data_IF_079732022007
#
_entry.id   IF_079732022007
#
_cell.length_a   1.000
_cell.length_b   1.000
_cell.length_c   1.000
_cell.angle_alpha   90.00
_cell.angle_beta   90.00
_cell.angle_gamma   90.00
#
_symmetry.space_group_name_H-M   'P 1'
#
loop_
_entity.id
_entity.type
_entity.pdbx_description
1 polymer ?
#
# COMPACT_ATOMS: atom_id res chain seq x y z
N UNK A 1 -86.95 -10.77 -17.77
CA UNK A 1 -85.22 -11.03 -17.77
C UNK A 1 -84.30 -10.47 -17.65
N UNK A 2 -83.74 -10.25 -16.58
CA UNK A 2 -83.26 -9.48 -15.73
C UNK A 2 -81.11 -9.97 -15.76
N UNK A 3 -80.42 -9.10 -16.45
CA UNK A 3 -79.52 -9.99 -16.81
C UNK A 3 -78.07 -9.04 -15.71
N UNK A 4 -77.57 -9.43 -14.96
CA UNK A 4 -76.62 -9.26 -13.91
C UNK A 4 -75.69 -9.36 -14.15
N UNK A 5 -74.78 -8.00 -14.69
CA UNK A 5 -73.37 -8.08 -15.10
C UNK A 5 -72.18 -7.85 -13.72
N UNK A 6 -71.76 -8.86 -13.34
CA UNK A 6 -70.88 -9.40 -11.93
C UNK A 6 -69.77 -8.17 -13.10
N UNK A 7 -68.61 -7.23 -12.00
CA UNK A 7 -67.79 -6.39 -11.97
C UNK A 7 -66.60 -7.51 -11.34
N UNK A 8 -66.52 -7.79 -11.67
CA UNK A 8 -64.51 -8.58 -10.77
C UNK A 8 -63.98 -8.00 -10.58
N UNK A 9 -63.51 -7.18 -9.68
CA UNK A 9 -62.56 -6.37 -8.74
C UNK A 9 -61.16 -7.54 -8.91
N UNK A 10 -60.20 -6.83 -10.45
CA UNK A 10 -59.00 -7.24 -10.08
C UNK A 10 -57.95 -6.45 -9.08
N UNK A 11 -57.32 -6.86 -8.06
CA UNK A 11 -56.09 -5.97 -7.12
C UNK A 11 -55.21 -6.31 -7.89
N UNK A 12 -54.60 -5.87 -8.62
CA UNK A 12 -53.00 -5.91 -8.65
C UNK A 12 -51.95 -5.52 -7.65
N UNK A 13 -51.70 -6.56 -6.55
CA UNK A 13 -50.58 -6.36 -5.90
C UNK A 13 -49.37 -6.10 -6.83
N UNK A 14 -48.92 -4.65 -5.87
CA UNK A 14 -47.51 -4.23 -6.81
C UNK A 14 -46.41 -4.56 -5.55
N UNK A 15 -45.51 -5.64 -5.85
CA UNK A 15 -44.63 -6.13 -4.88
C UNK A 15 -43.63 -4.75 -4.30
N UNK A 16 -43.71 -3.83 -3.52
CA UNK A 16 -43.10 -3.00 -3.23
C UNK A 16 -41.29 -3.44 -2.87
N UNK A 17 -40.49 -3.74 -3.70
CA UNK A 17 -39.55 -4.47 -3.71
C UNK A 17 -38.21 -3.15 -2.61
N UNK A 18 -38.42 -3.69 -1.16
CA UNK A 18 -37.28 -2.58 -0.50
C UNK A 18 -35.77 -2.69 -0.84
N UNK A 19 -35.49 -1.91 -1.63
CA UNK A 19 -34.10 -1.68 -1.82
C UNK A 19 -33.54 -1.22 -0.74
N UNK A 20 -32.77 -2.30 0.36
CA UNK A 20 -32.31 -2.07 1.50
C UNK A 20 -30.43 -1.59 0.87
N UNK A 21 -31.02 -0.36 1.24
CA UNK A 21 -29.79 0.42 1.19
C UNK A 21 -28.76 0.26 2.25
N UNK A 22 -27.81 -0.62 1.75
CA UNK A 22 -26.70 -0.71 2.68
C UNK A 22 -25.80 0.76 2.43
N UNK A 23 -25.98 0.80 3.86
CA UNK A 23 -25.79 1.68 4.67
C UNK A 23 -24.08 1.97 4.16
N UNK A 24 -23.16 2.65 3.38
CA UNK A 24 -21.91 2.50 3.07
C UNK A 24 -21.54 2.87 4.27
N UNK A 25 -20.52 2.00 4.81
CA UNK A 25 -19.47 2.49 6.21
C UNK A 25 -18.59 3.64 5.61
N UNK A 26 -18.89 4.44 6.05
CA UNK A 26 -18.08 5.99 6.11
C UNK A 26 -16.75 6.04 6.61
N UNK A 27 -16.18 4.62 7.00
CA UNK A 27 -15.15 4.98 7.13
C UNK A 27 -13.94 4.74 6.32
N UNK A 28 -13.07 5.73 6.07
CA UNK A 28 -12.28 5.39 4.93
C UNK A 28 -11.11 4.61 4.78
N UNK A 29 -10.87 3.62 5.72
CA UNK A 29 -10.20 2.28 5.91
C UNK A 29 -10.87 1.83 5.42
N UNK A 30 -11.99 0.94 5.09
CA UNK A 30 -12.81 0.37 4.80
C UNK A 30 -13.59 0.60 3.16
N UNK A 31 -13.61 1.83 2.80
CA UNK A 31 -13.75 2.64 1.27
C UNK A 31 -12.35 1.93 0.99
N UNK A 32 -11.21 2.09 1.35
CA UNK A 32 -9.91 1.70 0.63
C UNK A 32 -9.75 0.20 0.41
N UNK A 33 -10.17 -0.74 1.51
CA UNK A 33 -10.35 -1.95 1.67
C UNK A 33 -11.13 -2.94 0.22
N UNK A 34 -12.08 -1.96 0.23
CA UNK A 34 -13.30 -2.66 -0.57
C UNK A 34 -12.22 -1.76 -1.74
N UNK A 35 -12.02 -0.72 -2.45
CA UNK A 35 -11.60 -0.27 -3.80
C UNK A 35 -9.98 -1.06 -3.55
N UNK A 36 -9.40 -1.40 -2.99
CA UNK A 36 -8.09 -2.40 -3.00
C UNK A 36 -8.68 -3.62 -3.78
N UNK A 37 -9.68 -4.21 -3.44
CA UNK A 37 -10.27 -5.75 -3.90
C UNK A 37 -10.77 -6.13 -2.74
N UNK A 38 -10.96 -5.48 -1.22
CA UNK A 38 -11.48 -6.36 -0.45
C UNK A 38 -10.59 -7.01 0.75
N UNK A 39 -10.77 -6.79 2.04
CA UNK A 39 -9.86 -6.99 3.07
C UNK A 39 -9.25 -9.26 2.81
N UNK A 40 -10.49 -9.72 2.39
CA UNK A 40 -10.51 -10.97 2.39
C UNK A 40 -8.86 -11.37 1.55
N UNK A 41 -8.96 -10.91 0.47
CA UNK A 41 -7.80 -11.18 -0.48
C UNK A 41 -6.40 -10.22 -0.01
N UNK A 42 -6.87 -9.56 0.48
CA UNK A 42 -5.46 -9.31 1.06
C UNK A 42 -5.19 -9.61 2.07
N UNK A 43 -5.86 -10.15 2.82
CA UNK A 43 -5.81 -11.20 4.21
C UNK A 43 -4.28 -12.38 3.39
N UNK A 44 -4.69 -12.57 2.58
CA UNK A 44 -4.30 -14.12 1.61
C UNK A 44 -2.92 -13.56 1.26
N UNK A 45 -3.09 -12.51 1.11
CA UNK A 45 -0.99 -12.04 0.52
C UNK A 45 -0.40 -12.48 1.70
N UNK A 46 0.63 -13.21 1.57
CA UNK A 46 2.00 -13.68 2.72
C UNK A 46 3.08 -13.13 2.10
N UNK A 47 3.26 -12.49 0.96
CA UNK A 47 4.26 -11.78 0.22
C UNK A 47 3.84 -11.10 -1.24
N UNK A 48 5.08 -10.28 -1.44
CA UNK A 48 4.75 -9.57 -3.11
C UNK A 48 6.21 -9.75 -3.26
N UNK A 49 6.14 -9.66 -4.17
CA UNK A 49 7.35 -9.50 -5.39
C UNK A 49 6.98 -8.17 -6.19
N UNK A 50 7.90 -7.20 -6.78
CA UNK A 50 7.69 -6.62 -7.39
C UNK A 50 9.16 -6.01 -8.21
N UNK A 51 9.05 -5.56 -9.53
CA UNK A 51 10.18 -5.05 -10.15
C UNK A 51 9.64 -4.15 -11.40
N UNK A 52 10.80 -3.24 -11.42
CA UNK A 52 10.37 -1.48 -12.05
C UNK A 52 11.54 -0.71 -12.13
N UNK A 53 11.51 0.40 -12.26
CA UNK A 53 12.28 1.34 -12.31
C UNK A 53 12.15 2.10 -11.51
N UNK A 54 13.29 2.95 -10.87
CA UNK A 54 13.72 4.38 -10.46
C UNK A 54 13.94 5.38 -11.51
N UNK A 55 13.63 6.59 -11.71
CA UNK A 55 14.13 7.46 -12.09
C UNK A 55 14.68 8.75 -11.32
N UNK A 56 15.57 9.40 -11.62
CA UNK A 56 16.75 10.38 -10.34
C UNK A 56 17.18 10.68 -11.34
N UNK A 57 16.94 12.52 -11.05
CA UNK A 57 18.42 13.46 -11.56
C UNK A 57 18.30 12.75 -13.43
N UNK A 58 17.51 12.33 -13.85
CA UNK A 58 17.87 12.00 -15.75
C UNK A 58 18.55 10.40 -15.41
N UNK A 59 18.76 10.10 -14.43
CA UNK A 59 19.38 8.78 -14.12
C UNK A 59 18.12 7.31 -14.07
N UNK A 60 18.29 6.44 -14.69
CA UNK A 60 17.50 5.25 -14.42
C UNK A 60 18.18 4.27 -13.87
N UNK A 61 17.73 3.18 -12.91
CA UNK A 61 18.11 2.68 -12.30
C UNK A 61 16.77 1.47 -12.21
N UNK A 62 17.32 -0.04 -12.11
CA UNK A 62 16.26 -0.76 -12.13
C UNK A 62 16.30 -1.27 -10.78
N UNK A 63 14.63 -1.43 -10.33
CA UNK A 63 14.03 -1.84 -8.83
C UNK A 63 13.76 -3.49 -8.56
N UNK A 64 14.23 -4.11 -7.55
CA UNK A 64 13.44 -5.07 -6.96
C UNK A 64 13.31 -4.65 -5.80
N UNK A 65 11.98 -5.53 -5.30
CA UNK A 65 11.66 -5.31 -3.86
C UNK A 65 10.23 -6.66 -3.79
N UNK A 66 11.02 -7.34 -2.88
CA UNK A 66 10.30 -8.30 -1.94
C UNK A 66 9.65 -7.49 -0.47
N UNK A 67 8.38 -8.05 -0.19
CA UNK A 67 7.84 -7.59 1.19
C UNK A 67 7.11 -8.91 1.54
N UNK A 68 7.06 -9.17 2.76
CA UNK A 68 6.00 -9.86 3.56
C UNK A 68 4.93 -9.14 4.17
N UNK A 69 3.89 -9.70 4.14
CA UNK A 69 2.68 -9.18 5.42
C UNK A 69 2.98 -9.19 6.96
N UNK A 70 3.98 -9.20 7.15
CA UNK A 70 4.53 -9.60 8.37
C UNK A 70 5.87 -8.29 8.76
N UNK A 71 5.76 -7.63 7.52
CA UNK A 71 7.28 -6.41 7.05
C UNK A 71 8.11 -6.48 7.20
N UNK A 72 8.81 -7.47 6.83
CA UNK A 72 10.29 -7.83 6.09
C UNK A 72 9.93 -7.25 4.74
N UNK A 73 11.32 -7.02 4.42
CA UNK A 73 11.65 -6.57 2.75
C UNK A 73 13.26 -6.68 2.73
N UNK A 74 13.08 -6.59 1.21
CA UNK A 74 14.35 -6.24 0.65
C UNK A 74 14.19 -5.41 -0.37
N UNK A 75 15.39 -4.61 -0.85
CA UNK A 75 15.26 -3.93 -2.31
C UNK A 75 16.53 -3.75 -2.35
N UNK A 76 16.54 -4.04 -3.23
CA UNK A 76 18.06 -3.53 -4.54
C UNK A 76 17.48 -2.53 -5.50
N UNK A 77 18.61 -1.84 -5.83
CA UNK A 77 18.46 -0.97 -6.35
C UNK A 77 19.96 -0.88 -8.09
N UNK A 78 19.81 -1.29 -9.43
CA UNK A 78 21.35 -1.42 -9.69
C UNK A 78 20.83 -0.36 -11.28
N UNK A 79 21.85 0.36 -10.73
CA UNK A 79 22.68 1.26 -12.34
C UNK A 79 23.96 1.00 -12.84
N UNK A 80 24.46 1.61 -14.04
CA UNK A 80 25.74 1.14 -14.40
C UNK A 80 26.54 1.35 -13.24
N UNK A 81 26.76 2.74 -12.48
CA UNK A 81 27.90 3.08 -11.82
C UNK A 81 27.36 2.62 -9.89
N UNK A 82 26.10 2.30 -9.98
CA UNK A 82 25.29 2.21 -9.05
C UNK A 82 24.57 1.27 -8.46
N UNK A 83 24.28 0.62 -7.31
CA UNK A 83 23.90 -0.33 -6.47
C UNK A 83 23.75 0.01 -5.56
N UNK A 84 22.70 -0.82 -4.27
CA UNK A 84 21.92 -0.44 -3.04
C UNK A 84 21.08 -1.75 -3.30
N UNK A 85 21.53 -2.24 -1.49
CA UNK A 85 20.72 -3.81 -1.22
C UNK A 85 20.83 -3.25 0.42
N UNK A 86 19.17 -2.94 0.24
CA UNK A 86 18.50 -3.01 1.69
C UNK A 86 17.75 -4.24 2.10
N UNK A 87 17.66 -4.28 3.42
CA UNK A 87 17.66 -5.69 4.08
C UNK A 87 16.96 -5.39 5.28
N UNK A 88 15.41 -5.68 5.71
CA UNK A 88 15.05 -5.93 6.84
C UNK A 88 14.00 -7.11 7.53
N UNK A 89 14.26 -8.02 8.39
CA UNK A 89 13.86 -8.66 9.13
C UNK A 89 12.71 -8.41 9.89
N UNK A 90 12.32 -7.50 10.24
CA UNK A 90 11.01 -6.93 11.47
C UNK A 90 11.95 -6.40 12.32
N UNK A 91 12.97 -6.24 12.59
CA UNK A 91 13.84 -5.94 13.53
C UNK A 91 15.30 -5.50 12.93
N UNK A 92 15.49 -5.99 12.77
CA UNK A 92 17.19 -5.59 11.92
C UNK A 92 16.97 -4.91 10.95
N UNK A 93 17.76 -4.22 10.18
CA UNK A 93 18.43 -4.43 9.23
C UNK A 93 19.64 -4.31 8.43
N UNK A 94 19.89 -4.73 7.42
CA UNK A 94 21.34 -4.03 6.89
C UNK A 94 21.43 -3.47 5.54
N UNK A 95 22.20 -2.25 4.89
CA UNK A 95 22.37 -1.81 3.65
C UNK A 95 23.96 -2.28 3.36
N UNK A 96 24.04 -2.46 2.19
CA UNK A 96 25.28 -2.61 1.14
C UNK A 96 25.03 -1.53 -0.08
N UNK A 97 25.84 -0.94 -0.26
CA UNK A 97 26.39 -0.04 -1.33
C UNK A 97 27.64 -0.30 -2.08
N UNK A 98 27.42 -0.33 -3.19
CA UNK A 98 28.13 -0.84 -4.51
C UNK A 98 28.78 -1.92 -3.75
N UNK A 99 30.30 -2.10 -3.98
CA UNK A 99 31.17 -3.40 -3.52
C UNK A 99 31.61 -3.06 -1.97
N UNK A 100 31.36 -2.16 -1.15
CA UNK A 100 31.49 -2.06 0.03
C UNK A 100 31.12 -3.12 1.06
N UNK A 101 31.33 -3.21 2.16
CA UNK A 101 30.99 -4.19 2.60
C UNK A 101 29.70 -3.51 3.49
N UNK A 102 28.67 -4.54 3.71
CA UNK A 102 27.45 -4.17 3.77
C UNK A 102 27.62 -3.93 6.12
N UNK A 103 27.07 -3.19 6.02
CA UNK A 103 26.79 -2.63 7.30
C UNK A 103 25.35 -2.50 7.83
N UNK A 104 25.61 -2.94 9.43
CA UNK A 104 24.20 -3.10 10.22
C UNK A 104 24.02 -1.53 10.33
N UNK A 105 22.04 -1.25 10.01
CA UNK A 105 21.48 -0.10 10.17
C UNK A 105 21.52 0.60 11.57
N UNK A 106 21.66 1.50 11.77
CA UNK A 106 21.84 2.63 12.57
C UNK A 106 20.45 2.93 13.16
N UNK A 107 20.34 3.15 14.27
CA UNK A 107 19.11 3.61 14.92
C UNK A 107 17.88 4.64 13.82
N UNK A 108 18.82 5.66 13.43
CA UNK A 108 18.05 6.59 12.02
C UNK A 108 17.63 5.91 11.39
N UNK A 109 18.41 4.79 10.42
CA UNK A 109 17.92 3.89 9.66
C UNK A 109 17.33 3.14 9.52
N UNK A 110 16.86 2.65 11.34
CA UNK A 110 16.14 1.35 11.37
C UNK A 110 14.68 1.56 11.47
N UNK A 111 14.68 3.64 11.91
CA UNK A 111 13.59 3.98 12.39
C UNK A 111 12.87 4.45 10.92
N UNK A 112 13.49 4.81 9.95
CA UNK A 112 12.86 4.82 8.64
C UNK A 112 12.70 3.39 8.21
N UNK A 113 13.61 2.15 7.85
CA UNK A 113 13.11 0.81 7.90
C UNK A 113 11.77 0.37 8.14
N UNK A 114 11.80 0.67 9.77
CA UNK A 114 10.74 0.21 10.20
C UNK A 114 9.61 0.85 9.55
N UNK A 115 9.37 2.28 9.06
CA UNK A 115 8.10 2.70 8.46
C UNK A 115 8.50 2.46 7.64
N UNK A 116 9.48 2.31 6.38
CA UNK A 116 9.09 1.80 4.87
C UNK A 116 8.09 0.27 4.71
N UNK A 117 8.45 -0.42 6.08
CA UNK A 117 7.86 -1.94 5.58
C UNK A 117 6.43 -1.83 6.08
N UNK A 118 5.71 -0.45 5.98
CA UNK A 118 3.96 -0.65 5.91
C UNK A 118 4.31 0.83 4.95
N UNK A 119 5.14 0.78 4.05
CA UNK A 119 4.82 2.35 3.19
C UNK A 119 4.10 1.81 1.85
N UNK A 120 3.34 2.66 0.80
CA UNK A 120 3.04 2.39 -0.33
C UNK A 120 1.76 1.36 -0.22
N UNK A 121 1.85 0.05 -0.85
CA UNK A 121 0.73 -0.90 -1.32
C UNK A 121 1.60 -1.54 0.22
N UNK A 122 2.17 -1.86 0.68
CA UNK A 122 2.21 -2.40 2.26
C UNK A 122 1.48 -1.71 3.20
N UNK A 123 1.11 -0.49 3.05
CA UNK A 123 0.32 0.39 3.93
C UNK A 123 -1.30 -0.46 4.48
N UNK A 124 -1.44 -0.85 3.77
CA UNK A 124 -3.19 -1.91 3.29
C UNK A 124 -3.03 -2.85 4.83
N UNK A 125 -1.57 -3.50 4.54
CA UNK A 125 -0.92 -4.47 5.95
C UNK A 125 -1.58 -3.74 7.44
N UNK A 126 -0.95 -2.75 7.21
CA UNK A 126 -1.02 -1.79 8.47
C UNK A 126 -2.24 -1.32 8.90
N UNK A 127 -3.05 -0.79 7.67
CA UNK A 127 -4.46 -0.01 7.89
C UNK A 127 -5.32 -1.09 8.11
N UNK A 128 -5.48 -2.15 7.63
CA UNK A 128 -6.70 -3.17 7.95
C UNK A 128 -6.77 -4.29 8.47
N UNK A 129 -5.34 -4.57 9.47
CA UNK A 129 -4.81 -5.72 10.26
C UNK A 129 -4.85 -5.35 11.46
N UNK A 130 -5.28 -5.16 12.47
CA UNK A 130 -4.90 -4.19 13.99
C UNK A 130 -4.03 -5.51 14.66
N UNK A 131 -4.47 -6.77 14.36
CA UNK A 131 -4.18 -7.49 15.03
C UNK A 131 -2.07 -8.37 14.50
N UNK A 132 -1.85 -8.09 13.45
CA UNK A 132 -0.53 -7.57 12.84
C UNK A 132 0.85 -6.65 12.66
N UNK A 133 -0.46 -5.56 13.22
CA UNK A 133 0.63 -4.33 13.57
C UNK A 133 1.33 -3.98 14.86
N UNK A 134 2.00 -3.84 15.19
CA UNK A 134 2.69 -2.55 16.12
C UNK A 134 2.88 -1.01 15.92
N UNK A 135 1.82 -0.44 16.38
CA UNK A 135 1.37 0.76 16.60
C UNK A 135 -0.16 1.04 16.13
N UNK A 136 0.25 2.36 16.14
CA UNK A 136 -1.42 2.96 15.78
C UNK A 136 -1.53 3.04 14.55
N UNK A 137 -2.86 3.50 13.88
CA UNK A 137 -4.07 3.74 12.83
C UNK A 137 -5.04 4.51 13.47
N UNK A 138 -5.09 5.93 13.00
CA UNK A 138 -6.07 6.76 13.26
C UNK A 138 -7.02 7.45 11.60
N UNK A 139 -8.14 7.40 12.17
CA UNK A 139 -9.26 8.56 10.96
C UNK A 139 -8.70 9.75 11.05
N UNK A 140 -8.00 10.46 10.67
CA UNK A 140 -7.95 12.25 10.84
C UNK A 140 -9.16 12.57 9.99
N UNK A 141 -9.53 12.79 9.10
CA UNK A 141 -10.62 13.07 8.31
C UNK A 141 -11.46 12.06 7.35
N UNK A 142 -12.47 12.06 6.91
CA UNK A 142 -13.10 11.41 5.71
C UNK A 142 -12.36 10.97 4.80
N UNK A 143 -11.01 11.66 4.63
CA UNK A 143 -10.24 10.98 3.47
C UNK A 143 -8.94 10.70 3.48
N UNK A 144 -8.50 11.00 5.29
CA UNK A 144 -6.87 11.01 5.58
C UNK A 144 -7.07 9.67 6.44
N UNK A 145 -5.90 9.12 6.62
CA UNK A 145 -5.66 7.72 7.81
C UNK A 145 -4.06 8.02 7.70
N UNK A 146 -3.85 8.36 9.54
CA UNK A 146 -2.84 8.25 10.01
C UNK A 146 -2.25 7.01 10.36
N UNK A 147 -0.80 6.45 10.04
CA UNK A 147 -0.27 5.21 10.32
C UNK A 147 0.47 5.60 10.93
N UNK A 148 1.25 4.61 12.45
CA UNK A 148 2.24 5.07 13.28
C UNK A 148 2.49 4.14 13.62
N UNK A 149 3.79 3.35 12.77
CA UNK A 149 4.41 2.60 13.30
C UNK A 149 5.41 2.32 14.65
N UNK A 150 5.15 1.34 15.31
CA UNK A 150 6.09 1.11 16.51
C UNK A 150 7.84 1.43 16.45
N UNK A 151 8.42 2.43 16.59
CA UNK A 151 9.68 2.86 16.53
C UNK A 151 9.90 3.31 15.10
N UNK A 152 8.70 3.45 14.20
CA UNK A 152 8.95 4.69 13.00
C UNK A 152 8.14 5.85 13.25
N UNK A 153 8.16 6.76 11.87
CA UNK A 153 7.80 8.19 11.50
C UNK A 153 6.21 7.18 11.17
N UNK A 154 5.75 8.55 11.92
CA UNK A 154 4.37 9.15 11.16
C UNK A 154 3.84 8.83 9.48
N UNK A 155 3.11 8.57 9.32
CA UNK A 155 2.58 8.70 7.74
C UNK A 155 1.47 9.35 7.90
N UNK A 156 1.08 10.12 7.11
CA UNK A 156 -0.42 10.45 6.43
C UNK A 156 -0.90 9.79 5.00
N UNK A 157 -1.70 9.34 5.05
CA UNK A 157 -2.26 8.88 3.98
C UNK A 157 -3.74 9.66 3.45
N UNK A 158 -3.94 10.29 2.32
CA UNK A 158 -5.00 10.73 1.46
C UNK A 158 -5.56 10.06 0.38
N UNK A 159 -6.47 9.58 0.74
CA UNK A 159 -7.32 8.94 -0.10
C UNK A 159 -7.86 9.70 -1.16
N UNK A 160 -7.81 9.32 -2.72
CA UNK A 160 -8.58 10.03 -3.52
C UNK A 160 -10.19 10.05 -3.40
N UNK A 161 -10.78 10.88 -3.51
CA UNK A 161 -12.18 10.55 -2.69
C UNK A 161 -13.64 10.09 -4.01
N UNK A 162 -12.91 9.76 -5.08
CA UNK A 162 -13.87 8.99 -5.96
C UNK A 162 -13.52 7.84 -5.99
N UNK A 163 -11.98 7.74 -5.90
CA UNK A 163 -11.68 5.92 -6.08
C UNK A 163 -11.73 5.37 -4.79
N UNK A 164 -11.45 5.90 -3.43
CA UNK A 164 -11.41 5.43 -2.06
C UNK A 164 -9.67 5.09 -2.21
N UNK A 165 -9.04 4.98 -3.41
CA UNK A 165 -7.66 4.58 -3.50
C UNK A 165 -6.85 5.79 -3.01
N UNK A 166 -5.41 5.56 -2.13
CA UNK A 166 -4.27 6.37 -1.53
C UNK A 166 -4.10 7.38 -3.25
N UNK A 167 -3.99 8.31 -2.54
CA UNK A 167 -3.78 9.62 -3.87
C UNK A 167 -1.96 10.03 -3.29
N UNK A 168 -2.00 9.75 -2.03
CA UNK A 168 -0.88 10.81 -1.34
C UNK A 168 -0.78 9.85 -0.34
N UNK A 169 0.72 9.96 0.07
CA UNK A 169 1.19 9.73 1.16
C UNK A 169 2.29 10.84 1.92
N UNK A 170 2.46 11.23 3.30
CA UNK A 170 3.26 12.43 3.24
C UNK A 170 4.04 11.78 4.74
N UNK A 171 5.07 11.91 4.95
CA UNK A 171 5.92 11.75 6.12
C UNK A 171 7.25 12.30 6.84
N UNK A 172 7.82 12.26 7.44
CA UNK A 172 9.02 12.70 8.18
C UNK A 172 10.54 11.96 7.79
N UNK A 173 11.43 12.06 7.30
CA UNK A 173 12.52 11.63 7.18
C UNK A 173 13.65 12.72 7.49
N UNK A 174 14.16 12.63 9.03
CA UNK A 174 15.01 13.67 9.34
C UNK A 174 13.49 14.89 9.89
N UNK A 175 14.37 16.15 8.91
CA UNK A 175 13.99 17.74 8.65
C UNK A 175 13.20 17.63 7.39
N UNK A 176 13.22 16.82 6.46
CA UNK A 176 12.53 16.72 5.35
C UNK A 176 11.02 16.36 5.16
N UNK A 177 10.54 16.68 4.55
CA UNK A 177 8.94 16.09 4.44
C UNK A 177 9.28 15.21 3.21
N UNK A 178 8.75 14.77 3.10
CA UNK A 178 8.65 13.27 1.90
C UNK A 178 7.39 13.45 1.61
N UNK A 179 6.77 13.60 0.36
CA UNK A 179 5.56 13.50 -0.52
C UNK A 179 5.69 11.99 -1.35
N UNK A 180 5.05 11.54 -1.30
CA UNK A 180 4.94 10.46 -2.24
C UNK A 180 3.50 10.67 -2.96
N UNK A 181 2.86 10.87 -4.39
CA UNK A 181 1.93 10.36 -5.16
C UNK A 181 1.64 9.58 -5.82
N UNK A 182 0.67 8.92 -6.06
CA UNK A 182 0.40 7.59 -6.26
C UNK A 182 -0.58 7.92 -7.80
N UNK A 183 0.18 7.90 -9.11
CA UNK A 183 -0.11 8.74 -10.46
C UNK A 183 -1.22 7.52 -10.67
N UNK A 184 -0.94 5.88 -11.09
CA UNK A 184 -1.46 5.23 -11.41
C UNK A 184 -1.62 3.47 -10.55
N UNK A 185 -2.57 2.76 -10.90
CA UNK A 185 -2.77 1.65 -10.66
C UNK A 185 -2.96 0.61 -11.42
N UNK A 186 -2.57 -0.76 -10.87
CA UNK A 186 -2.55 -1.89 -11.76
C UNK A 186 -3.88 -3.20 -10.65
N UNK A 187 -4.14 -4.06 -11.68
CA UNK A 187 -5.07 -5.03 -11.21
C UNK A 187 -4.25 -6.39 -11.20
N UNK A 188 -3.67 -6.97 -10.13
CA UNK A 188 -3.10 -8.25 -10.38
C UNK A 188 -3.75 -9.18 -8.87
N UNK A 189 -4.85 -10.60 -9.55
CA UNK A 189 -4.88 -11.13 -9.04
C UNK A 189 -6.36 -10.33 -8.33
N UNK A 190 -6.82 -9.56 -8.69
CA UNK A 190 -8.43 -9.17 -8.38
C UNK A 190 -7.58 -7.79 -7.12
N UNK A 191 -6.67 -7.89 -6.96
CA UNK A 191 -6.20 -6.66 -5.96
C UNK A 191 -5.37 -5.45 -6.56
N UNK A 192 -5.54 -4.18 -6.10
CA UNK A 192 -4.91 -2.95 -6.90
C UNK A 192 -3.53 -2.75 -6.41
N UNK A 193 -2.74 -2.96 -6.70
CA UNK A 193 -1.78 -2.43 -6.32
C UNK A 193 -0.97 -0.76 -7.38
N UNK A 194 -0.41 0.20 -6.63
CA UNK A 194 -0.05 1.57 -7.17
C UNK A 194 1.50 0.87 -8.18
N UNK A 195 1.00 1.12 -9.63
CA UNK A 195 1.81 1.08 -10.49
C UNK A 195 2.92 2.57 -10.95
N UNK A 196 2.86 3.46 -10.72
CA UNK A 196 3.28 4.64 -10.67
C UNK A 196 3.17 5.42 -9.66
N UNK A 197 4.18 5.62 -9.05
CA UNK A 197 4.57 7.06 -7.63
C UNK A 197 5.30 7.99 -8.43
N UNK A 198 5.19 9.00 -7.81
CA UNK A 198 5.76 10.12 -7.88
C UNK A 198 6.87 10.70 -6.08
N UNK A 199 7.88 10.29 -5.94
CA UNK A 199 8.81 10.66 -4.35
C UNK A 199 9.34 11.68 -4.61
N UNK A 200 9.13 13.05 -3.89
CA UNK A 200 9.21 14.04 -3.58
C UNK A 200 9.80 14.83 -1.98
N UNK A 201 10.91 15.21 -1.86
CA UNK A 201 11.81 15.97 -1.04
C UNK A 201 11.35 17.11 -0.66
N UNK A 202 10.84 17.80 -1.26
CA UNK A 202 10.52 19.07 -1.63
C UNK A 202 11.64 19.52 -2.61
N UNK A 203 11.73 20.76 -3.17
CA UNK A 203 12.87 21.24 -4.41
C UNK A 203 12.85 20.45 -6.03
N UNK A 204 14.13 20.29 -6.27
CA UNK A 204 14.23 19.53 -7.37
C UNK A 204 14.63 18.02 -7.45
N UNK A 205 15.05 17.65 -6.26
CA UNK A 205 15.25 16.02 -6.01
C UNK A 205 13.45 15.53 -5.84
N UNK A 206 13.62 14.72 -6.85
CA UNK A 206 12.12 14.05 -6.97
C UNK A 206 12.65 12.28 -7.73
N UNK A 207 11.45 11.46 -7.62
CA UNK A 207 11.97 10.01 -8.05
C UNK A 207 10.74 9.82 -8.92
N UNK A 208 10.76 9.29 -9.77
CA UNK A 208 9.58 8.47 -10.22
C UNK A 208 9.87 6.95 -10.39
N UNK A 209 9.44 6.34 -9.58
CA UNK A 209 9.14 4.83 -9.38
C UNK A 209 7.49 4.00 -10.34
N UNK A 210 8.37 3.11 -11.34
CA UNK A 210 7.30 2.72 -12.04
C UNK A 210 7.74 1.39 -12.31
N UNK A 211 6.67 0.59 -11.48
CA UNK A 211 6.42 -1.32 -11.79
C UNK A 211 6.34 -1.55 -13.23
N UNK A 212 6.96 -3.08 -13.46
CA UNK A 212 6.25 -3.31 -14.53
C UNK A 212 6.30 -4.80 -14.31
N UNK A 213 6.16 -5.54 -13.26
CA UNK A 213 5.80 -6.80 -12.73
C UNK A 213 5.32 -6.69 -11.20
N UNK A 214 4.57 -7.35 -10.92
CA UNK A 214 3.95 -7.45 -9.55
C UNK A 214 3.45 -9.25 -9.71
N UNK A 215 4.03 -9.51 -8.82
CA UNK A 215 3.57 -11.37 -8.10
C UNK A 215 3.63 -11.25 -6.84
N UNK A 216 2.31 -11.47 -6.63
CA UNK A 216 1.69 -11.88 -5.14
C UNK A 216 1.80 -13.53 -4.88
N UNK A 217 2.25 -13.49 -3.69
CA UNK A 217 2.80 -15.17 -3.20
C UNK A 217 3.88 -15.75 -3.36
N UNK A 218 5.19 -15.34 -3.95
CA UNK A 218 6.16 -15.73 -4.81
C UNK A 218 6.66 -16.70 -3.71
N UNK A 219 7.62 -17.61 -3.95
CA UNK A 219 7.97 -18.59 -2.79
C UNK A 219 9.35 -17.50 -2.41
N UNK A 220 9.53 -17.13 -1.54
CA UNK A 220 10.56 -16.85 -0.68
C UNK A 220 11.31 -17.27 0.58
N UNK A 221 12.31 -17.66 0.69
CA UNK A 221 13.91 -18.13 1.49
C UNK A 221 13.77 -17.24 2.23
N UNK A 222 13.54 -17.41 4.02
CA UNK A 222 13.80 -16.65 4.59
C UNK A 222 15.17 -15.57 5.18
N UNK A 223 16.32 -16.49 4.22
CA UNK A 223 17.67 -15.60 3.95
C UNK A 223 17.60 -14.59 3.06
N UNK A 224 16.83 -14.51 2.56
CA UNK A 224 16.36 -12.96 1.25
C UNK A 224 16.62 -11.99 2.21
N UNK A 225 15.98 -11.77 3.49
CA UNK A 225 15.92 -10.58 4.35
C UNK A 225 17.58 -10.43 5.56
N UNK A 226 18.33 -11.10 5.14
CA UNK A 226 19.86 -10.72 5.51
C UNK A 226 20.60 -10.31 4.37
N UNK A 227 21.64 -9.92 4.77
CA UNK A 227 22.84 -9.33 3.96
C UNK A 227 23.59 -10.39 4.72
N UNK A 228 24.42 -11.65 4.27
CA UNK A 228 25.63 -11.98 5.01
C UNK A 228 26.57 -10.91 4.33
N UNK A 229 27.53 -11.06 5.98
CA UNK A 229 28.69 -10.39 5.92
C UNK A 229 29.72 -10.84 5.46
#
# INVERSE_FOLDING_TARGET
MSCKTAIRNIWFLIPFVFAAATLANDNPIERWANAVGGREKVAAIKSIYREGTIEFGGVQVSLKVWHTADGKYRKEEKGDTYSLIETFDGVNGAVRQGDQPPHKMAPPELELATSRRFANANAMFFAFFPERRRGTVAVETDNTIVLKPEGGVESRITLDPQTSLPKTMVHKEGERTITVTFDSYETVEGIKFEKEIHRSAGGPQSAAIRFTKTVINPPIDASLFSIKE
#
